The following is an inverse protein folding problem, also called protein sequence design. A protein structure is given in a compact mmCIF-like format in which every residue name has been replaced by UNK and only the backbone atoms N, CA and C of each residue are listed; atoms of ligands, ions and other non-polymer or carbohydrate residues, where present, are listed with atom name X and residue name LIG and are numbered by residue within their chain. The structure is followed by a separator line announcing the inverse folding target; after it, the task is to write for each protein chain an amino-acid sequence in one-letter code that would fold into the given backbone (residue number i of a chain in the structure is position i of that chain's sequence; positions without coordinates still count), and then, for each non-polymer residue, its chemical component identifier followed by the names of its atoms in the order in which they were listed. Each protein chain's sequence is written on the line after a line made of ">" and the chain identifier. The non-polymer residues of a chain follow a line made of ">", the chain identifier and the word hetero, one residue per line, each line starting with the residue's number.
data_IF_478033333267
#
_entry.id   IF_478033333267
#
_cell.length_a   1.000
_cell.length_b   1.000
_cell.length_c   1.000
_cell.angle_alpha   90.00
_cell.angle_beta   90.00
_cell.angle_gamma   90.00
#
_symmetry.space_group_name_H-M   'P 1'
#
loop_
_entity.id
_entity.type
_entity.pdbx_description
1 polymer ?
#
# COMPACT_ATOMS: atom_id res chain seq x y z
N UNK A 1 12.74 53.80 22.61
CA UNK A 1 13.88 51.77 22.67
C UNK A 1 12.45 51.67 23.17
N UNK A 2 11.45 50.85 22.43
CA UNK A 2 10.39 49.96 23.63
C UNK A 2 11.12 48.77 24.45
N UNK A 3 11.12 48.85 25.16
CA UNK A 3 11.37 47.13 26.26
C UNK A 3 10.36 46.34 25.85
N UNK A 4 10.14 45.02 24.73
CA UNK A 4 9.32 44.46 24.93
C UNK A 4 9.89 43.38 26.39
N UNK A 5 8.83 43.31 27.60
CA UNK A 5 8.95 43.25 28.33
C UNK A 5 8.25 41.37 28.25
N UNK A 6 9.07 40.35 27.56
CA UNK A 6 8.58 38.86 27.37
C UNK A 6 8.63 38.42 28.40
N UNK A 7 7.44 38.23 29.24
CA UNK A 7 6.96 37.64 30.31
C UNK A 7 7.45 36.26 29.86
N UNK A 8 8.07 34.99 30.21
CA UNK A 8 8.00 33.75 30.31
C UNK A 8 6.56 33.40 30.04
N UNK A 9 5.79 33.25 29.57
CA UNK A 9 4.34 32.59 29.45
C UNK A 9 4.96 30.84 30.37
N UNK A 10 4.86 30.81 31.50
CA UNK A 10 5.17 29.67 31.90
C UNK A 10 3.61 29.09 31.90
N UNK A 11 3.87 27.90 31.06
CA UNK A 11 2.53 27.14 30.78
C UNK A 11 2.66 26.41 31.85
N UNK A 12 0.95 26.33 32.53
CA UNK A 12 0.59 26.11 33.79
C UNK A 12 0.59 24.46 33.69
N UNK A 13 1.31 23.98 32.80
CA UNK A 13 1.61 22.16 32.83
C UNK A 13 2.87 22.11 31.69
N UNK A 14 3.87 20.98 32.61
CA UNK A 14 5.08 20.39 31.53
C UNK A 14 4.78 20.14 30.12
N UNK A 15 5.82 20.65 29.51
CA UNK A 15 5.41 20.69 28.07
C UNK A 15 5.11 19.23 27.78
N UNK A 16 5.96 18.21 27.99
CA UNK A 16 5.54 16.53 27.87
C UNK A 16 4.17 15.86 28.40
N UNK A 17 3.29 16.92 28.95
CA UNK A 17 2.09 16.51 29.43
C UNK A 17 1.11 17.52 28.39
N UNK A 18 1.44 18.37 27.86
CA UNK A 18 1.08 19.06 27.04
C UNK A 18 0.77 18.58 25.12
N UNK A 19 2.29 18.31 24.99
CA UNK A 19 2.55 17.15 23.97
C UNK A 19 2.15 15.75 23.24
N UNK A 20 1.55 14.74 25.08
CA UNK A 20 0.82 14.22 25.05
C UNK A 20 -1.01 14.45 24.85
N UNK A 21 -1.24 15.34 25.42
CA UNK A 21 -3.04 15.78 25.07
C UNK A 21 -2.73 16.10 23.34
N UNK A 22 -1.59 16.89 23.43
CA UNK A 22 -2.31 17.02 21.47
C UNK A 22 -2.13 15.85 20.61
N UNK A 23 -0.95 14.91 21.04
CA UNK A 23 -0.73 13.49 20.25
C UNK A 23 -2.03 13.11 20.38
N UNK A 24 -2.84 12.87 21.26
CA UNK A 24 -4.20 11.81 21.71
C UNK A 24 -5.20 12.93 20.94
N UNK A 25 -5.62 13.87 20.45
CA UNK A 25 -6.46 14.94 20.13
C UNK A 25 -6.34 14.43 19.12
N UNK A 26 -4.80 14.64 18.56
CA UNK A 26 -4.12 14.63 16.68
C UNK A 26 -4.89 12.38 15.99
N UNK A 27 -4.58 12.05 17.05
CA UNK A 27 -4.66 10.48 17.03
C UNK A 27 -6.37 10.41 17.05
N UNK A 28 -6.64 11.12 17.62
CA UNK A 28 -8.66 10.95 17.98
C UNK A 28 -9.17 11.50 16.66
N UNK A 29 -8.51 12.63 16.49
CA UNK A 29 -9.17 12.74 15.31
C UNK A 29 -8.73 11.94 13.63
N UNK A 30 -7.48 11.72 13.95
CA UNK A 30 -7.19 11.18 12.47
C UNK A 30 -7.88 9.73 12.44
N UNK A 31 -7.77 8.99 13.57
CA UNK A 31 -8.89 7.94 13.36
C UNK A 31 -10.28 8.17 12.83
N UNK A 32 -11.38 8.82 13.41
CA UNK A 32 -12.35 9.33 12.94
C UNK A 32 -12.53 9.79 10.88
N UNK A 33 -11.47 10.41 10.53
CA UNK A 33 -10.94 10.01 9.21
C UNK A 33 -10.91 9.52 9.02
N UNK A 34 -10.16 8.26 8.99
CA UNK A 34 -9.64 7.00 8.98
C UNK A 34 -11.38 5.77 9.04
N UNK A 35 -12.09 5.81 10.23
CA UNK A 35 -13.10 5.14 10.04
C UNK A 35 -14.06 5.28 8.74
N UNK A 36 -14.12 6.98 8.77
CA UNK A 36 -15.14 7.23 8.19
C UNK A 36 -14.80 7.62 6.49
N UNK A 37 -13.59 7.60 6.03
CA UNK A 37 -12.85 7.71 4.81
C UNK A 37 -13.71 6.87 3.66
N UNK A 38 -13.93 7.23 2.45
CA UNK A 38 -14.14 6.38 1.59
C UNK A 38 -12.50 5.81 0.95
N UNK A 39 -11.74 6.18 0.79
CA UNK A 39 -10.13 6.46 0.04
C UNK A 39 -9.56 5.16 1.24
N UNK A 40 -8.44 4.40 0.05
CA UNK A 40 -7.71 3.68 1.12
C UNK A 40 -8.47 2.39 1.95
N UNK A 41 -9.72 1.99 1.54
CA UNK A 41 -10.17 1.25 2.13
C UNK A 41 -9.55 -0.33 2.21
N UNK A 42 -8.73 -0.98 1.16
CA UNK A 42 -7.99 -2.07 1.43
C UNK A 42 -7.06 -1.81 2.46
N UNK A 43 -6.07 -0.74 2.60
CA UNK A 43 -5.45 -0.33 3.28
C UNK A 43 -6.12 -0.68 5.08
N UNK A 44 -7.36 -0.12 4.90
CA UNK A 44 -8.00 0.05 6.65
C UNK A 44 -8.33 -1.25 6.96
N UNK A 45 -8.43 -2.13 5.86
CA UNK A 45 -9.29 -3.55 6.30
C UNK A 45 -8.04 -4.68 6.65
N UNK A 46 -6.77 -3.53 6.51
CA UNK A 46 -5.02 -4.78 7.21
C UNK A 46 -5.03 -3.96 8.61
N UNK A 47 -5.49 -2.10 8.60
CA UNK A 47 -4.84 -1.64 9.96
C UNK A 47 -6.13 -1.03 10.02
N UNK A 48 -6.55 -0.99 10.65
CA UNK A 48 -8.00 -0.60 11.07
C UNK A 48 -7.76 0.61 12.30
N UNK A 49 -6.89 0.63 13.35
CA UNK A 49 -6.52 1.09 14.26
C UNK A 49 -5.39 2.01 13.89
N UNK A 50 -5.16 3.55 13.58
CA UNK A 50 -3.67 4.11 13.68
C UNK A 50 -3.58 3.92 15.03
N UNK A 51 -2.00 4.48 14.72
CA UNK A 51 -1.18 4.89 15.76
C UNK A 51 0.09 5.45 15.36
N UNK A 52 1.01 5.61 16.32
CA UNK A 52 2.20 6.21 16.09
C UNK A 52 3.51 5.47 16.01
N UNK A 53 3.18 4.19 16.00
CA UNK A 53 4.03 3.10 15.99
C UNK A 53 4.31 3.17 14.38
N UNK A 54 5.77 2.83 14.25
CA UNK A 54 5.45 2.27 12.94
C UNK A 54 5.34 1.06 12.66
N UNK A 55 5.06 0.49 11.22
CA UNK A 55 4.97 -1.37 11.21
C UNK A 55 5.92 -1.56 10.30
N UNK A 56 7.12 -0.77 10.04
CA UNK A 56 8.37 -1.10 9.72
C UNK A 56 8.21 -2.35 8.14
N UNK A 57 6.95 -1.58 7.85
CA UNK A 57 6.97 -1.96 6.34
C UNK A 57 8.08 -1.65 5.36
N UNK A 58 8.51 -2.49 4.68
CA UNK A 58 9.25 -2.18 3.27
C UNK A 58 8.88 -0.91 1.96
N UNK A 59 9.25 -0.40 1.12
CA UNK A 59 8.39 0.46 0.70
C UNK A 59 8.12 -0.61 -0.69
N UNK A 60 8.34 -1.77 -0.41
CA UNK A 60 8.01 -2.98 -1.22
C UNK A 60 6.51 -3.45 -0.54
N UNK A 61 6.36 -3.59 0.15
CA UNK A 61 5.52 -3.53 1.07
C UNK A 61 3.96 -2.93 1.28
N UNK A 62 4.41 -1.69 1.45
CA UNK A 62 3.52 -0.46 0.95
C UNK A 62 3.02 -0.34 -0.25
N UNK A 63 3.55 -0.69 -1.38
CA UNK A 63 3.15 -0.86 -2.71
C UNK A 63 2.02 -1.61 -2.88
N UNK A 64 2.60 -3.10 -2.38
CA UNK A 64 1.79 -4.70 -2.01
C UNK A 64 0.38 -4.00 -1.71
N UNK A 65 0.42 -3.48 0.12
CA UNK A 65 -0.84 -3.24 0.36
C UNK A 65 -1.47 -2.60 -0.33
N UNK A 66 -1.01 -1.25 -0.71
CA UNK A 66 -1.72 -0.12 -1.77
C UNK A 66 -2.26 -0.29 -2.72
N UNK A 67 -1.43 -1.43 -3.16
CA UNK A 67 -1.55 -1.49 -4.84
C UNK A 67 -0.86 -0.53 -5.75
N UNK A 68 0.08 0.12 -5.49
CA UNK A 68 1.19 1.31 -5.79
C UNK A 68 1.82 1.01 -6.41
N UNK A 69 2.14 -0.07 -6.86
CA UNK A 69 3.45 -1.02 -7.11
C UNK A 69 3.34 -1.07 -8.71
N UNK A 70 4.19 -1.97 -8.89
CA UNK A 70 4.44 -2.00 -10.55
C UNK A 70 3.04 -3.08 -10.92
N UNK A 71 2.04 -2.89 -10.67
CA UNK A 71 1.17 -3.39 -11.29
C UNK A 71 -0.14 -2.99 -12.33
N UNK A 72 -0.32 -3.99 -13.98
CA UNK A 72 -0.72 -3.59 -14.28
C UNK A 72 -2.52 -2.58 -14.03
N UNK A 73 -2.74 -3.19 -13.21
CA UNK A 73 -4.11 -2.01 -12.91
C UNK A 73 -3.98 -1.22 -11.89
N UNK A 74 -3.12 -0.98 -11.55
CA UNK A 74 -2.54 0.42 -10.94
C UNK A 74 -2.26 1.25 -11.54
N UNK A 75 -1.33 1.09 -12.56
CA UNK A 75 -0.82 1.77 -14.15
C UNK A 75 -1.93 1.90 -14.73
N UNK A 76 -2.90 1.41 -15.42
CA UNK A 76 -4.03 1.39 -16.28
C UNK A 76 -4.69 2.46 -15.44
N UNK A 77 -4.95 2.74 -14.50
CA UNK A 77 -6.08 3.33 -13.36
C UNK A 77 -5.19 5.08 -13.42
N UNK A 78 -3.59 5.22 -13.70
CA UNK A 78 -2.94 6.55 -14.00
C UNK A 78 -2.81 6.85 -15.36
N UNK A 79 -3.02 5.72 -16.37
CA UNK A 79 -2.54 6.02 -17.21
C UNK A 79 -1.27 6.08 -18.12
N UNK A 80 -0.30 5.28 -16.94
CA UNK A 80 0.66 4.87 -17.35
C UNK A 80 0.29 4.02 -18.17
N UNK A 81 -0.13 2.71 -18.22
CA UNK A 81 -0.48 1.83 -19.13
C UNK A 81 -1.77 1.78 -19.69
N UNK A 82 -1.74 0.69 -21.17
CA UNK A 82 -2.69 1.12 -22.12
C UNK A 82 -3.92 -0.25 -21.32
N UNK A 83 -3.56 -1.32 -20.63
CA UNK A 83 -4.15 -1.95 -20.44
C UNK A 83 -3.60 -2.76 -18.96
N UNK A 84 -5.01 -3.32 -17.88
CA UNK A 84 -4.65 -3.68 -16.87
C UNK A 84 -4.68 -5.23 -16.59
N UNK A 85 -4.05 -5.84 -17.90
CA UNK A 85 -3.89 -7.20 -18.21
C UNK A 85 -2.33 -7.70 -17.46
N UNK A 86 -2.02 -8.50 -17.21
CA UNK A 86 -0.73 -9.14 -16.84
C UNK A 86 -0.48 -9.82 -18.31
N UNK A 87 0.76 -10.37 -18.17
CA UNK A 87 0.84 -11.23 -19.74
C UNK A 87 0.69 -12.54 -19.64
N UNK A 88 0.03 -12.92 -18.45
CA UNK A 88 -0.53 -14.56 -18.82
C UNK A 88 -2.26 -13.88 -18.80
N UNK A 89 -2.43 -13.14 -19.44
CA UNK A 89 -3.99 -12.66 -19.47
C UNK A 89 -4.61 -12.71 -18.83
N UNK A 90 -4.83 -12.71 -17.24
CA UNK A 90 -5.25 -11.94 -15.79
C UNK A 90 -4.93 -10.93 -15.80
N UNK A 91 -6.03 -10.07 -15.09
CA UNK A 91 -6.05 -8.85 -13.95
C UNK A 91 -4.79 -8.78 -13.10
N UNK A 92 -3.60 -8.31 -13.59
CA UNK A 92 -2.45 -7.45 -12.77
C UNK A 92 -2.50 -6.50 -11.75
N UNK A 93 -3.18 -7.42 -10.94
CA UNK A 93 -3.37 -6.96 -9.09
C UNK A 93 -2.27 -7.30 -8.53
N UNK A 94 -1.62 -7.05 -7.07
CA UNK A 94 -1.41 -7.51 -5.95
C UNK A 94 -1.68 -9.20 -5.70
N UNK A 95 -2.85 -9.54 -5.61
CA UNK A 95 -3.33 -10.77 -5.32
C UNK A 95 -2.95 -11.80 -6.27
N UNK A 96 -2.95 -11.38 -7.49
CA UNK A 96 -2.71 -12.31 -8.47
C UNK A 96 -1.64 -12.71 -8.76
N UNK A 97 -0.44 -11.58 -8.47
CA UNK A 97 0.75 -11.98 -8.56
C UNK A 97 1.15 -13.04 -7.12
N UNK A 98 0.45 -12.83 -5.83
CA UNK A 98 0.89 -13.22 -4.66
C UNK A 98 0.08 -14.74 -4.70
N UNK A 99 -0.54 -15.10 -6.01
CA UNK A 99 -0.98 -16.52 -5.21
C UNK A 99 -1.82 -17.38 -6.21
N UNK A 100 -1.60 -16.89 -7.56
CA UNK A 100 -2.42 -17.34 -9.03
C UNK A 100 -1.34 -17.29 -10.51
N UNK A 101 -0.48 -16.15 -10.03
CA UNK A 101 0.41 -15.82 -11.41
C UNK A 101 1.24 -16.82 -11.78
N UNK A 102 1.20 -17.85 -13.27
CA UNK A 102 2.23 -18.39 -13.39
C UNK A 102 3.76 -18.10 -13.65
N UNK A 103 3.56 -16.23 -13.64
CA UNK A 103 5.03 -16.37 -13.94
C UNK A 103 5.66 -15.93 -12.44
N UNK A 104 5.22 -15.67 -11.55
CA UNK A 104 5.75 -15.55 -10.08
C UNK A 104 5.33 -16.95 -9.11
N UNK A 105 5.55 -18.19 -9.63
CA UNK A 105 5.11 -19.49 -8.90
C UNK A 105 6.28 -19.31 -7.72
N UNK A 106 7.33 -18.89 -8.27
CA UNK A 106 8.46 -18.90 -6.91
C UNK A 106 8.17 -18.14 -5.56
N UNK A 107 6.84 -17.07 -5.88
CA UNK A 107 6.46 -16.16 -4.69
C UNK A 107 5.14 -16.02 -4.18
N UNK A 108 4.35 -17.08 -4.50
CA UNK A 108 3.34 -17.96 -4.22
C UNK A 108 3.10 -17.94 -2.23
N UNK A 109 2.00 -17.17 -2.08
CA UNK A 109 1.47 -17.78 -1.03
C UNK A 109 -0.07 -18.41 -0.92
N UNK A 110 0.09 -19.26 -0.14
CA UNK A 110 -1.53 -19.97 -0.41
C UNK A 110 -2.44 -18.97 -0.59
N UNK A 111 -3.50 -19.36 -1.78
CA UNK A 111 -4.78 -18.69 -2.08
C UNK A 111 -5.60 -18.85 -0.72
N UNK A 112 -6.22 -17.31 -0.55
CA UNK A 112 -7.19 -17.38 0.71
C UNK A 112 -8.77 -17.54 -0.31
N UNK A 113 -9.36 -18.21 0.63
CA UNK A 113 -10.43 -18.14 0.24
C UNK A 113 -11.67 -16.84 0.28
N UNK A 114 -12.60 -16.32 -0.31
CA UNK A 114 -13.36 -14.65 -0.30
C UNK A 114 -13.05 -14.27 1.00
N UNK A 115 -13.89 -15.24 1.78
CA UNK A 115 -14.32 -15.01 2.88
C UNK A 115 -12.96 -14.59 4.24
N UNK A 116 -11.91 -14.90 3.82
CA UNK A 116 -10.91 -14.93 4.56
C UNK A 116 -9.59 -14.10 4.14
N UNK A 117 -9.70 -13.03 2.66
CA UNK A 117 -9.01 -12.07 2.46
C UNK A 117 -8.46 -11.17 3.10
N UNK A 118 -9.23 -10.66 4.16
CA UNK A 118 -8.30 -9.67 4.80
C UNK A 118 -7.92 -10.43 5.97
N UNK A 119 -7.78 -11.84 6.39
CA UNK A 119 -7.04 -12.56 7.20
C UNK A 119 -5.75 -12.64 6.01
N UNK A 120 -5.44 -13.00 5.13
CA UNK A 120 -4.88 -13.46 4.25
C UNK A 120 -3.91 -12.08 4.40
N UNK A 121 -4.18 -10.72 3.71
CA UNK A 121 -3.68 -9.49 4.06
C UNK A 121 -2.91 -9.46 5.28
N UNK A 122 -3.65 -9.54 6.37
CA UNK A 122 -2.94 -9.03 7.72
C UNK A 122 -1.43 -10.22 7.81
N UNK A 123 -1.87 -11.74 7.29
CA UNK A 123 -0.86 -12.81 7.92
C UNK A 123 0.61 -12.64 6.78
N UNK A 124 -0.02 -11.96 5.70
CA UNK A 124 1.38 -11.77 4.31
C UNK A 124 2.12 -10.63 4.59
N UNK A 125 1.52 -9.65 5.45
CA UNK A 125 2.07 -7.86 6.22
C UNK A 125 2.44 -8.04 7.33
N UNK A 126 2.22 -9.30 8.12
CA UNK A 126 3.06 -9.64 9.54
C UNK A 126 4.28 -9.77 9.53
N UNK A 127 4.44 -11.29 8.95
CA UNK A 127 5.74 -12.29 9.15
C UNK A 127 6.69 -11.64 8.08
N UNK A 128 8.13 -11.68 8.96
CA UNK A 128 8.97 -11.14 8.39
C UNK A 128 9.64 -11.73 6.80
N UNK A 129 9.26 -13.37 7.39
CA UNK A 129 9.67 -14.21 5.99
C UNK A 129 8.69 -13.92 5.16
N UNK A 130 7.28 -13.61 5.05
CA UNK A 130 6.20 -13.41 4.08
C UNK A 130 7.00 -12.15 3.63
N UNK A 131 6.85 -11.03 4.20
CA UNK A 131 7.53 -9.72 4.33
C UNK A 131 8.70 -9.60 2.96
N UNK A 132 9.75 -10.58 3.12
CA UNK A 132 11.07 -10.70 2.32
C UNK A 132 10.38 -11.06 1.15
N UNK A 133 9.79 -12.27 1.10
CA UNK A 133 8.91 -12.49 0.40
C UNK A 133 8.48 -11.90 -1.34
N UNK A 134 7.48 -11.00 -0.42
CA UNK A 134 6.57 -9.58 -0.80
C UNK A 134 7.87 -9.02 -1.67
N UNK A 135 8.91 -8.10 -0.56
CA UNK A 135 9.48 -7.64 -0.98
C UNK A 135 10.44 -7.97 -2.45
N UNK A 136 10.67 -9.22 -2.36
CA UNK A 136 11.61 -10.10 -3.62
C UNK A 136 9.95 -10.17 -5.34
N UNK A 137 9.23 -10.13 -4.63
CA UNK A 137 8.12 -10.22 -5.78
C UNK A 137 7.68 -8.59 -6.38
N UNK A 138 7.74 -7.79 -5.31
CA UNK A 138 7.34 -6.56 -5.91
C UNK A 138 9.12 -6.42 -6.23
N UNK A 139 9.95 -6.76 -6.51
CA UNK A 139 11.23 -5.92 -7.01
C UNK A 139 11.60 -6.76 -8.21
N UNK A 140 11.25 -8.50 -8.56
CA UNK A 140 10.75 -9.45 -9.65
C UNK A 140 9.73 -8.57 -10.59
N UNK A 141 8.57 -8.07 -10.61
CA UNK A 141 7.67 -7.15 -11.24
C UNK A 141 8.45 -6.10 -11.65
N UNK A 142 9.18 -5.02 -10.56
CA UNK A 142 9.75 -4.06 -11.44
C UNK A 142 10.79 -4.14 -12.10
N UNK A 143 12.09 -5.34 -11.94
CA UNK A 143 12.83 -5.47 -12.90
C UNK A 143 12.72 -6.56 -14.11
N UNK A 144 11.51 -6.84 -14.33
CA UNK A 144 10.85 -7.72 -15.53
C UNK A 144 9.82 -7.23 -16.51
N UNK A 145 9.12 -5.78 -16.39
CA UNK A 145 7.98 -5.07 -16.69
C UNK A 145 7.38 -6.19 -17.68
N UNK A 146 8.84 -6.28 -18.58
CA UNK A 146 8.39 -6.53 -20.25
C UNK A 146 7.36 -8.49 -20.56
N UNK A 147 8.22 -8.88 -19.36
CA UNK A 147 7.60 -10.42 -19.29
C UNK A 147 6.04 -9.81 -18.82
N UNK A 148 6.14 -9.40 -17.51
CA UNK A 148 4.99 -9.36 -16.38
C UNK A 148 3.76 -8.56 -17.16
N UNK A 149 3.72 -7.12 -17.90
CA UNK A 149 3.03 -6.55 -18.42
C UNK A 149 2.52 -6.96 -20.32
N UNK A 150 1.37 -7.09 -20.33
CA UNK A 150 0.66 -7.42 -21.73
C UNK A 150 1.31 -6.08 -22.56
N UNK A 151 1.92 -6.69 -23.38
CA UNK A 151 2.07 -5.48 -24.68
C UNK A 151 0.75 -5.59 -25.32
N UNK A 152 0.08 -4.30 -26.07
CA UNK A 152 -0.77 -3.93 -27.21
C UNK A 152 -0.02 -4.80 -28.56
N UNK A 153 -0.08 -5.66 -29.33
CA UNK A 153 -0.41 -6.16 -30.95
C UNK A 153 -1.60 -5.42 -30.93
N UNK A 154 -1.43 -3.60 -31.48
CA UNK A 154 -2.46 -3.29 -32.47
C UNK A 154 -2.64 -4.23 -33.52
N UNK A 155 -3.46 -4.52 -33.82
CA UNK A 155 -3.93 -5.33 -35.21
C UNK A 155 -3.90 -4.29 -36.09
N UNK A 156 -2.63 -4.85 -37.09
CA UNK A 156 -2.48 -4.12 -38.44
C UNK A 156 -3.73 -4.02 -39.29
N UNK A 157 -4.23 -2.55 -39.11
CA UNK A 157 -5.10 -2.01 -39.97
C UNK A 157 -4.24 -2.22 -41.62
N UNK A 158 -4.28 -3.74 -42.09
CA UNK A 158 -4.28 -3.04 -43.63
C UNK A 158 -5.08 -2.80 -44.54
N UNK A 159 -4.70 -1.53 -44.83
CA UNK A 159 -5.84 -1.04 -45.99
C UNK A 159 -5.90 -1.72 -47.23
N UNK A 160 -7.23 -2.24 -47.40
CA UNK A 160 -7.59 -2.38 -48.80
C UNK A 160 -6.78 -1.41 -50.20
#
# INVERSE_FOLDING_TARGET
>A
MIIYNSIPASLPFPKSFLKKQLLQLSLSRWQAEWDNGETGRSVYSIIPKISNKQLHWSRECIQFATGHGPFPSYLKRFGLHSTDYCGCGEIGNPLHYATRCPLTLSYHHKEPSPQFIVYWWKSALSRKLSRRNIDNLITFLATNEDLIKSQNTTPSHTPA
#
